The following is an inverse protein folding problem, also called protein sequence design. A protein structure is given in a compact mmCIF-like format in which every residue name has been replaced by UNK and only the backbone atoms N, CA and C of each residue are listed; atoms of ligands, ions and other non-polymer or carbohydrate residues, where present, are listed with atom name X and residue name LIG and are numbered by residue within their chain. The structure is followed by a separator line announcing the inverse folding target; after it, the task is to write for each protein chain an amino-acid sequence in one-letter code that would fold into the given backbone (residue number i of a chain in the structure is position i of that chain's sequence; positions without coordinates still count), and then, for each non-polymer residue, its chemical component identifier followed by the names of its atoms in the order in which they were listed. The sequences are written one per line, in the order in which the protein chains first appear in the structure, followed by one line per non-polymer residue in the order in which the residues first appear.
data_IF_704233524093
#
_entry.id   IF_704233524093
#
_cell.length_a   1.000
_cell.length_b   1.000
_cell.length_c   1.000
_cell.angle_alpha   90.00
_cell.angle_beta   90.00
_cell.angle_gamma   90.00
#
_symmetry.space_group_name_H-M   'P 1'
#
loop_
_entity.id
_entity.type
_entity.pdbx_description
1 polymer ?
#
# COMPACT_ATOMS: atom_id res chain seq x y z
N UNK A 1 16.99 32.56 -47.22
CA UNK A 1 16.96 32.11 -45.66
C UNK A 1 15.27 32.16 -45.47
N UNK A 2 15.04 31.49 -44.92
CA UNK A 2 13.28 30.86 -44.47
C UNK A 2 12.74 29.72 -44.86
N UNK A 3 12.92 28.78 -43.70
CA UNK A 3 12.45 27.43 -43.11
C UNK A 3 11.78 27.30 -42.41
N UNK A 4 10.23 27.27 -43.33
CA UNK A 4 9.18 27.17 -42.81
C UNK A 4 8.33 25.33 -42.88
N UNK A 5 8.29 24.84 -41.75
CA UNK A 5 7.67 24.13 -41.41
C UNK A 5 6.83 22.85 -42.43
N UNK A 6 7.66 21.58 -42.07
CA UNK A 6 5.96 20.56 -42.18
C UNK A 6 6.76 19.41 -41.32
N UNK A 7 6.28 19.77 -39.72
CA UNK A 7 5.90 18.34 -38.76
C UNK A 7 5.00 17.88 -38.89
N UNK A 8 5.33 16.58 -39.53
CA UNK A 8 4.41 15.52 -39.77
C UNK A 8 3.58 14.88 -38.16
N UNK A 9 2.74 14.99 -37.33
CA UNK A 9 1.91 14.74 -36.05
C UNK A 9 1.28 13.36 -36.53
N UNK A 10 1.96 12.09 -36.37
CA UNK A 10 0.83 11.28 -36.09
C UNK A 10 0.28 11.60 -35.18
N UNK A 11 -1.15 11.32 -35.05
CA UNK A 11 -1.76 11.31 -33.54
C UNK A 11 -1.84 10.14 -33.27
N UNK A 12 -1.51 9.95 -32.01
CA UNK A 12 -2.26 8.39 -31.54
C UNK A 12 -2.79 8.06 -30.85
N UNK A 13 -4.03 7.50 -31.87
CA UNK A 13 -5.16 6.43 -31.47
C UNK A 13 -4.60 5.99 -30.26
N UNK A 14 -6.10 6.42 -29.74
CA UNK A 14 -6.54 6.03 -28.15
C UNK A 14 -6.65 4.39 -28.45
N UNK A 15 -5.65 3.86 -28.11
CA UNK A 15 -5.40 2.55 -27.77
C UNK A 15 -6.93 1.68 -26.82
N UNK A 16 -6.94 0.55 -27.48
CA UNK A 16 -8.45 0.04 -27.24
C UNK A 16 -7.49 -1.22 -26.80
N UNK A 17 -7.73 -2.24 -25.80
CA UNK A 17 -7.46 -3.52 -25.28
C UNK A 17 -8.79 -4.52 -25.50
N UNK A 18 -8.82 -5.36 -26.09
CA UNK A 18 -10.06 -6.52 -26.11
C UNK A 18 -10.23 -7.31 -24.69
N UNK A 19 -10.95 -7.64 -24.17
CA UNK A 19 -11.36 -8.57 -23.11
C UNK A 19 -12.10 -9.34 -23.17
N UNK A 20 -12.08 -10.95 -22.91
CA UNK A 20 -12.52 -12.16 -22.82
C UNK A 20 -13.38 -12.44 -21.65
N UNK A 21 -14.28 -13.01 -21.33
CA UNK A 21 -15.66 -13.20 -19.93
C UNK A 21 -15.08 -15.20 -20.84
N UNK A 22 -14.97 -15.56 -20.04
CA UNK A 22 -14.90 -17.14 -20.34
C UNK A 22 -15.87 -17.96 -19.07
N UNK A 23 -17.05 -18.04 -19.56
CA UNK A 23 -18.01 -19.03 -19.16
C UNK A 23 -18.00 -20.28 -19.43
N UNK A 24 -17.38 -21.04 -18.67
CA UNK A 24 -17.20 -22.87 -18.80
C UNK A 24 -19.12 -23.56 -19.59
N UNK A 25 -18.75 -23.84 -20.89
CA UNK A 25 -20.34 -24.74 -20.77
C UNK A 25 -20.22 -25.96 -20.12
N UNK A 26 -21.27 -25.93 -19.11
CA UNK A 26 -21.47 -27.33 -18.36
C UNK A 26 -21.53 -28.35 -19.41
N UNK A 27 -20.55 -29.30 -18.87
CA UNK A 27 -20.48 -30.92 -19.19
C UNK A 27 -21.08 -31.64 -17.85
N UNK A 28 -22.08 -32.44 -17.94
CA UNK A 28 -22.48 -32.61 -16.34
C UNK A 28 -21.54 -34.21 -16.24
N UNK A 29 -20.34 -34.59 -15.22
CA UNK A 29 -20.05 -35.40 -15.15
C UNK A 29 -20.24 -35.29 -13.11
N UNK A 30 -20.78 -35.85 -12.59
CA UNK A 30 -20.73 -35.75 -11.18
C UNK A 30 -19.13 -36.43 -11.07
N UNK A 31 -18.74 -36.58 -9.70
CA UNK A 31 -17.90 -37.33 -8.55
C UNK A 31 -17.81 -36.47 -7.59
N UNK A 32 -17.93 -37.59 -6.63
CA UNK A 32 -18.51 -37.20 -5.31
C UNK A 32 -17.20 -37.35 -4.57
N UNK A 33 -17.16 -36.54 -3.60
CA UNK A 33 -16.12 -36.59 -2.09
C UNK A 33 -14.66 -36.12 -2.43
N UNK A 34 -14.41 -35.18 -1.60
CA UNK A 34 -14.12 -35.10 0.34
C UNK A 34 -14.21 -33.56 0.92
N UNK A 35 -15.53 -33.57 1.51
CA UNK A 35 -15.19 -32.49 2.78
C UNK A 35 -14.28 -32.52 3.86
N UNK A 36 -13.48 -31.80 3.79
CA UNK A 36 -13.16 -31.32 4.90
C UNK A 36 -11.93 -29.92 4.71
N UNK A 37 -12.04 -28.92 4.01
CA UNK A 37 -11.27 -28.18 4.36
C UNK A 37 -11.46 -26.47 3.99
N UNK A 38 -13.50 -26.49 4.32
CA UNK A 38 -14.19 -25.22 3.28
C UNK A 38 -14.32 -24.60 4.52
N UNK A 39 -13.86 -24.08 6.12
CA UNK A 39 -14.07 -23.36 7.06
C UNK A 39 -12.79 -22.20 7.62
N UNK A 40 -12.23 -21.84 6.81
CA UNK A 40 -11.45 -21.04 7.15
C UNK A 40 -11.60 -19.34 6.72
N UNK A 41 -12.26 -19.46 5.73
CA UNK A 41 -12.73 -17.78 5.07
C UNK A 41 -14.20 -17.36 5.11
N UNK A 42 -15.20 -18.35 5.84
CA UNK A 42 -16.89 -18.23 5.42
C UNK A 42 -16.62 -17.96 7.18
N UNK A 43 -16.88 -16.12 7.26
CA UNK A 43 -17.46 -15.27 8.35
C UNK A 43 -16.64 -14.17 8.56
N UNK A 44 -16.97 -13.57 7.51
CA UNK A 44 -16.47 -11.77 7.37
C UNK A 44 -17.83 -11.21 8.14
N UNK A 45 -17.91 -10.94 9.38
CA UNK A 45 -19.06 -10.00 9.80
C UNK A 45 -18.98 -8.60 8.98
N UNK A 46 -19.51 -8.59 7.75
CA UNK A 46 -19.26 -7.31 6.96
C UNK A 46 -19.74 -5.79 7.50
N UNK A 47 -19.94 -5.91 8.36
CA UNK A 47 -20.79 -4.34 9.45
C UNK A 47 -20.13 -3.62 9.99
N UNK A 48 -19.63 -4.14 11.38
CA UNK A 48 -19.31 -3.32 12.40
C UNK A 48 -17.60 -3.52 12.96
N UNK A 49 -16.91 -4.51 12.55
CA UNK A 49 -15.76 -4.61 13.08
C UNK A 49 -14.86 -4.27 13.57
N UNK A 50 -14.49 -3.64 12.13
CA UNK A 50 -13.28 -2.33 12.37
C UNK A 50 -13.47 -0.77 12.68
N UNK A 51 -14.90 -0.94 13.22
CA UNK A 51 -15.34 0.72 14.35
C UNK A 51 -14.29 1.32 15.52
N UNK A 52 -13.14 0.10 15.88
CA UNK A 52 -12.93 0.93 17.07
C UNK A 52 -10.90 1.95 17.20
N UNK A 53 -11.14 2.12 15.59
CA UNK A 53 -9.92 2.84 15.44
C UNK A 53 -10.38 4.22 15.87
N UNK A 54 -9.89 5.20 16.95
CA UNK A 54 -10.04 6.38 17.20
C UNK A 54 -9.23 7.17 16.16
N UNK A 55 -9.99 8.11 15.92
CA UNK A 55 -9.32 8.96 14.62
C UNK A 55 -8.80 10.50 15.39
N UNK A 56 -7.80 11.14 14.78
CA UNK A 56 -7.30 12.22 15.20
C UNK A 56 -8.17 13.38 15.10
N UNK A 57 -9.34 13.30 14.38
CA UNK A 57 -10.44 13.93 13.56
C UNK A 57 -11.45 14.49 14.71
N UNK A 58 -11.70 13.00 15.66
CA UNK A 58 -12.67 12.55 16.28
C UNK A 58 -12.40 13.01 17.74
N UNK A 59 -11.23 12.88 17.90
CA UNK A 59 -10.89 13.52 19.65
C UNK A 59 -10.75 15.04 19.58
N UNK A 60 -11.32 14.52 21.39
CA UNK A 60 -11.18 16.30 21.86
C UNK A 60 -10.29 17.10 21.86
N UNK A 61 -10.25 17.98 20.91
CA UNK A 61 -9.03 19.16 20.87
C UNK A 61 -8.53 19.67 22.14
N UNK A 62 -9.38 19.54 23.05
CA UNK A 62 -9.38 20.54 24.39
C UNK A 62 -8.13 19.27 25.16
N UNK A 63 -8.16 18.19 25.07
CA UNK A 63 -7.49 16.88 25.24
C UNK A 63 -6.37 17.30 24.40
N UNK A 64 -5.80 17.97 23.90
CA UNK A 64 -4.28 17.74 22.95
C UNK A 64 -3.75 18.83 23.41
N UNK A 65 -4.30 20.08 24.51
CA UNK A 65 -3.48 20.99 24.43
C UNK A 65 -2.32 20.56 26.36
N UNK A 66 -1.10 21.03 25.79
CA UNK A 66 -0.23 20.83 26.37
C UNK A 66 -0.27 19.37 26.64
N UNK A 67 -0.28 18.37 26.01
CA UNK A 67 -0.18 16.82 25.63
C UNK A 67 1.11 17.40 25.06
N UNK A 68 2.16 15.86 25.43
CA UNK A 68 2.88 15.77 24.42
C UNK A 68 2.65 14.67 23.61
N UNK A 69 2.45 14.99 22.34
CA UNK A 69 2.15 13.70 21.36
C UNK A 69 3.53 13.13 20.31
N UNK A 70 3.65 11.75 20.66
CA UNK A 70 4.82 11.22 19.85
C UNK A 70 3.49 10.98 18.48
N UNK A 71 3.93 11.16 16.91
CA UNK A 71 3.46 11.07 15.94
C UNK A 71 4.58 9.61 14.83
N UNK A 72 4.16 9.19 14.54
CA UNK A 72 4.30 7.76 13.94
C UNK A 72 4.51 8.15 11.76
N UNK A 73 5.29 8.88 11.58
CA UNK A 73 5.32 8.86 10.08
C UNK A 73 5.70 8.09 9.05
N UNK A 74 5.80 8.31 8.04
CA UNK A 74 5.78 7.00 6.70
C UNK A 74 6.74 7.97 6.29
N UNK A 75 7.87 7.61 6.04
CA UNK A 75 9.07 8.17 5.10
C UNK A 75 8.88 8.42 3.99
N UNK A 76 8.07 7.44 3.57
CA UNK A 76 7.36 7.17 2.02
C UNK A 76 6.67 8.46 1.32
N UNK A 77 5.76 8.82 2.54
CA UNK A 77 4.98 9.89 1.91
C UNK A 77 5.73 11.46 2.12
N UNK A 78 7.10 11.54 2.43
CA UNK A 78 8.55 12.54 1.96
C UNK A 78 8.90 12.46 1.27
N UNK A 79 8.62 11.88 0.13
CA UNK A 79 9.45 10.94 -1.32
C UNK A 79 9.35 12.02 -2.35
N UNK A 80 7.83 12.48 -2.86
CA UNK A 80 7.71 13.31 -3.73
C UNK A 80 7.61 14.75 -3.93
N UNK A 81 8.16 15.37 -4.87
CA UNK A 81 7.87 17.01 -4.90
C UNK A 81 6.89 17.54 -4.37
N UNK A 82 6.46 18.36 -4.33
CA UNK A 82 5.38 19.46 -4.04
C UNK A 82 4.33 19.13 -5.60
N UNK A 83 4.50 18.34 -5.81
CA UNK A 83 2.87 18.76 -7.27
C UNK A 83 2.09 19.04 -6.42
N UNK A 84 0.93 19.40 -7.27
CA UNK A 84 0.46 20.06 -6.97
C UNK A 84 -1.08 19.26 -6.39
N UNK A 85 -1.28 18.06 -6.40
CA UNK A 85 -1.86 16.79 -5.95
C UNK A 85 -1.49 15.54 -4.89
N UNK A 86 -0.14 15.70 -4.51
CA UNK A 86 0.23 14.86 -3.65
C UNK A 86 -0.61 14.85 -2.36
N UNK A 87 -1.89 14.65 -2.40
CA UNK A 87 -2.71 14.70 -0.91
C UNK A 87 -2.22 13.61 0.67
N UNK A 88 -0.86 12.30 0.00
CA UNK A 88 -0.68 12.02 1.30
C UNK A 88 0.73 12.81 1.87
N UNK A 89 1.09 13.69 1.42
CA UNK A 89 2.01 14.30 1.90
C UNK A 89 1.16 15.44 2.49
N UNK A 90 0.34 16.29 2.08
CA UNK A 90 -1.10 17.07 2.38
C UNK A 90 -1.49 16.75 3.79
N UNK A 91 -2.16 15.54 3.90
CA UNK A 91 -2.58 14.91 4.66
C UNK A 91 -1.75 14.73 6.02
N UNK A 92 -0.42 14.18 5.97
CA UNK A 92 0.65 14.00 7.08
C UNK A 92 1.35 15.39 7.63
N UNK A 93 1.40 16.04 6.80
CA UNK A 93 1.71 17.82 7.24
C UNK A 93 0.11 18.32 7.93
N UNK A 94 -0.98 18.01 7.81
CA UNK A 94 -2.17 18.27 9.03
C UNK A 94 -1.98 17.88 9.30
N UNK A 95 -1.39 16.54 10.03
CA UNK A 95 -1.50 15.69 11.31
C UNK A 95 -0.78 16.29 11.95
N UNK A 96 0.07 16.75 12.00
CA UNK A 96 1.20 17.97 12.41
C UNK A 96 0.66 19.05 12.84
N UNK A 97 0.60 19.62 11.95
CA UNK A 97 -0.21 21.00 11.63
C UNK A 97 -0.92 20.52 13.28
N UNK A 98 -2.06 20.23 12.89
CA UNK A 98 -3.64 20.40 13.79
C UNK A 98 -3.02 19.76 15.29
N UNK A 99 -1.94 18.91 15.60
CA UNK A 99 -1.65 18.69 16.98
C UNK A 99 -1.03 20.17 17.53
N UNK A 100 -0.03 20.76 16.45
CA UNK A 100 0.46 21.90 16.55
C UNK A 100 -0.24 22.81 17.51
N UNK A 101 -1.69 23.12 16.36
CA UNK A 101 -2.10 24.40 16.22
C UNK A 101 -2.90 24.19 17.80
N UNK A 102 -3.13 23.09 18.05
CA UNK A 102 -3.82 22.36 19.34
C UNK A 102 -3.27 22.33 20.73
N UNK A 103 -2.19 23.46 20.57
CA UNK A 103 -0.90 23.88 21.20
C UNK A 103 -0.40 21.98 22.32
N UNK A 104 -0.45 21.03 21.46
CA UNK A 104 0.46 19.93 22.05
C UNK A 104 1.88 19.83 21.71
N UNK A 105 2.41 19.48 22.47
CA UNK A 105 3.79 19.26 21.98
C UNK A 105 4.07 18.03 21.64
N UNK A 106 4.59 18.55 20.22
CA UNK A 106 4.31 17.16 18.76
C UNK A 106 5.94 16.84 19.02
N UNK A 107 5.96 15.30 18.77
CA UNK A 107 7.26 14.61 18.90
C UNK A 107 7.52 13.36 17.22
N UNK A 108 8.13 13.80 16.58
CA UNK A 108 7.91 13.09 15.15
C UNK A 108 8.89 12.09 15.21
N UNK A 109 8.57 10.72 14.68
CA UNK A 109 9.18 9.77 15.02
C UNK A 109 8.90 9.26 13.66
N UNK A 110 10.10 8.66 12.93
CA UNK A 110 10.01 7.90 11.65
C UNK A 110 11.14 7.17 11.27
N UNK A 111 11.14 5.93 10.25
CA UNK A 111 11.90 5.21 10.06
C UNK A 111 12.27 4.84 8.05
N UNK A 112 13.74 5.18 7.76
CA UNK A 112 13.77 5.03 6.08
C UNK A 112 14.94 3.81 5.82
N UNK A 113 14.98 2.78 4.86
CA UNK A 113 16.12 2.60 4.33
C UNK A 113 17.35 3.20 3.42
N UNK A 114 18.34 2.68 3.27
CA UNK A 114 19.17 2.73 2.24
C UNK A 114 18.60 3.09 0.69
N UNK A 115 17.61 2.27 0.41
CA UNK A 115 16.99 2.32 -0.85
C UNK A 115 16.19 3.24 -0.87
N UNK A 116 14.84 3.68 0.05
CA UNK A 116 14.55 5.16 -0.02
C UNK A 116 16.00 6.24 0.23
N UNK A 117 16.63 6.13 1.05
CA UNK A 117 17.40 7.22 1.00
C UNK A 117 18.41 7.80 -0.19
N UNK A 118 18.87 6.60 -0.75
CA UNK A 118 19.09 6.42 -2.08
C UNK A 118 18.31 7.38 -3.26
N UNK A 119 16.81 7.22 -3.10
CA UNK A 119 16.46 8.28 -4.05
C UNK A 119 15.83 9.20 -3.42
N UNK A 120 16.19 9.48 -2.57
CA UNK A 120 15.68 11.00 -1.49
C UNK A 120 16.56 11.80 -1.01
N UNK A 121 17.02 12.35 -1.25
CA UNK A 121 18.16 13.59 -0.68
C UNK A 121 17.35 14.41 0.53
N UNK A 122 15.94 13.98 0.91
CA UNK A 122 15.66 14.62 2.39
C UNK A 122 15.82 13.66 2.95
N UNK A 123 15.88 11.92 3.16
CA UNK A 123 16.49 11.07 4.36
C UNK A 123 17.52 10.91 3.90
N UNK A 124 18.99 11.39 3.86
CA UNK A 124 20.25 11.88 4.06
C UNK A 124 20.35 11.58 5.32
N UNK A 125 19.98 12.52 6.37
CA UNK A 125 20.13 12.58 7.75
C UNK A 125 18.75 13.15 8.47
N UNK A 126 18.56 12.73 9.60
CA UNK A 126 17.74 13.82 10.42
C UNK A 126 17.23 15.25 10.06
N UNK A 127 19.03 15.56 9.99
CA UNK A 127 18.84 16.72 10.05
C UNK A 127 18.26 17.59 9.01
N UNK A 128 18.59 16.54 7.59
CA UNK A 128 17.88 17.44 6.43
C UNK A 128 16.01 17.24 6.20
N UNK A 129 15.73 15.84 7.23
CA UNK A 129 14.39 16.17 7.12
C UNK A 129 14.13 17.38 7.79
N UNK A 130 14.60 17.35 9.42
CA UNK A 130 14.02 18.27 9.69
C UNK A 130 14.02 19.84 9.37
N UNK A 131 14.99 20.41 8.59
CA UNK A 131 15.37 21.15 7.65
C UNK A 131 13.76 21.43 6.46
N UNK A 132 13.88 20.14 5.75
CA UNK A 132 12.86 20.06 5.02
C UNK A 132 11.38 20.11 5.67
N UNK A 133 10.74 19.73 6.85
CA UNK A 133 9.95 19.85 7.71
C UNK A 133 9.90 21.16 8.00
N UNK A 134 10.55 22.14 8.57
CA UNK A 134 10.61 23.30 8.92
C UNK A 134 10.21 24.12 7.97
N UNK A 135 10.58 23.98 6.73
CA UNK A 135 10.58 24.84 5.30
C UNK A 135 8.65 24.76 5.33
N UNK A 136 8.17 23.34 5.09
CA UNK A 136 6.42 23.02 4.91
C UNK A 136 5.44 23.28 5.99
N UNK A 137 6.34 23.69 7.06
CA UNK A 137 5.43 23.77 8.50
C UNK A 137 5.37 25.08 8.48
N UNK A 138 6.42 25.69 8.33
CA UNK A 138 6.83 27.09 8.57
C UNK A 138 7.23 27.33 9.85
N UNK A 139 7.32 26.46 10.86
CA UNK A 139 7.64 25.94 12.45
C UNK A 139 8.72 25.05 12.51
N UNK A 140 9.61 25.63 13.89
CA UNK A 140 11.11 24.87 13.62
C UNK A 140 10.72 23.60 14.35
N UNK A 141 11.07 22.57 13.51
CA UNK A 141 12.29 21.30 13.86
C UNK A 141 13.15 21.21 14.08
N UNK A 142 13.60 20.37 15.23
CA UNK A 142 14.05 20.47 16.22
C UNK A 142 15.18 18.70 16.01
N UNK A 143 16.11 18.43 15.20
CA UNK A 143 16.34 17.14 15.31
C UNK A 143 17.31 16.40 16.78
N UNK A 144 16.38 15.61 16.81
CA UNK A 144 17.39 15.04 18.06
C UNK A 144 18.29 13.60 17.83
N UNK A 145 19.41 14.00 17.98
CA UNK A 145 20.39 12.47 17.80
C UNK A 145 20.37 11.36 18.92
N UNK A 146 20.72 10.10 18.36
CA UNK A 146 20.75 9.34 19.50
C UNK A 146 19.36 8.71 20.15
N UNK A 147 19.09 7.78 21.21
CA UNK A 147 17.86 6.87 21.69
C UNK A 147 17.14 7.69 21.62
N UNK A 148 16.18 7.64 20.90
CA UNK A 148 14.36 8.16 21.37
C UNK A 148 13.84 8.50 22.63
N UNK A 149 12.99 9.56 23.05
CA UNK A 149 12.62 9.53 24.38
C UNK A 149 13.15 11.09 25.06
N UNK A 150 11.74 11.37 25.43
CA UNK A 150 11.73 12.82 26.26
C UNK A 150 12.91 12.81 26.65
N UNK A 151 13.49 11.69 27.59
CA UNK A 151 14.63 12.30 28.10
C UNK A 151 16.07 12.31 27.84
N UNK A 152 15.96 12.34 26.24
CA UNK A 152 17.04 12.45 26.05
C UNK A 152 17.00 14.11 25.38
N UNK A 153 16.07 14.83 24.94
CA UNK A 153 15.87 16.36 24.47
C UNK A 153 16.00 17.35 25.79
N UNK A 154 16.79 18.28 25.46
CA UNK A 154 17.34 19.44 26.62
C UNK A 154 16.00 19.95 26.95
N UNK A 155 15.99 20.47 28.58
CA UNK A 155 14.85 21.59 28.72
C UNK A 155 14.82 22.77 28.18
N UNK A 156 15.58 23.10 27.21
CA UNK A 156 15.67 24.48 26.51
C UNK A 156 14.96 24.08 25.44
N UNK A 157 14.57 23.07 24.55
CA UNK A 157 14.53 22.28 23.43
C UNK A 157 12.92 21.87 23.47
N UNK A 158 12.68 22.05 24.98
CA UNK A 158 11.19 21.73 25.17
C UNK A 158 10.44 23.06 25.54
N UNK A 159 11.12 23.43 26.21
CA UNK A 159 10.40 25.31 26.41
C UNK A 159 9.81 26.06 25.06
N UNK A 160 10.81 25.94 24.08
CA UNK A 160 10.09 26.73 23.07
C UNK A 160 9.23 25.47 22.29
N UNK A 161 8.10 26.15 21.79
CA UNK A 161 7.13 25.58 20.90
C UNK A 161 7.53 25.16 19.52
N UNK A 162 8.77 24.31 19.57
CA UNK A 162 9.01 23.84 18.56
C UNK A 162 8.79 22.10 18.28
N UNK A 163 8.61 21.97 17.29
CA UNK A 163 8.43 20.08 16.80
C UNK A 163 10.00 19.33 16.95
N UNK A 164 9.33 18.38 17.57
CA UNK A 164 10.90 17.65 17.73
C UNK A 164 10.89 16.18 17.06
N UNK A 165 12.10 16.23 16.62
CA UNK A 165 12.11 15.00 15.69
C UNK A 165 13.45 13.70 16.02
N UNK A 166 12.66 12.98 16.25
CA UNK A 166 14.14 11.73 16.52
C UNK A 166 14.82 11.39 15.08
N UNK A 167 16.08 11.02 15.72
CA UNK A 167 16.88 9.94 14.55
C UNK A 167 15.88 8.24 14.45
N UNK A 168 16.41 8.40 13.11
CA UNK A 168 15.75 6.76 11.74
C UNK A 168 15.29 5.96 13.02
N UNK A 169 14.46 5.49 13.51
CA UNK A 169 14.00 4.54 14.41
C UNK A 169 14.50 2.77 13.48
N UNK A 170 15.05 2.92 12.11
CA UNK A 170 15.79 1.51 11.59
C UNK A 170 17.20 1.04 12.05
N UNK A 171 17.81 2.11 13.11
CA UNK A 171 19.25 2.05 13.69
C UNK A 171 18.74 1.64 14.76
N UNK A 172 17.62 1.20 15.26
CA UNK A 172 17.30 0.23 16.79
C UNK A 172 16.75 -0.34 16.64
N UNK A 173 17.48 -1.57 17.22
CA UNK A 173 17.36 -3.13 17.33
C UNK A 173 16.06 -3.31 17.91
N UNK A 174 15.47 -2.82 18.76
CA UNK A 174 14.23 -2.81 19.50
C UNK A 174 13.05 -2.45 18.80
N UNK A 175 13.33 -1.26 17.90
CA UNK A 175 12.41 -1.36 17.01
C UNK A 175 11.52 -2.51 16.67
N UNK A 176 12.41 -3.49 15.37
CA UNK A 176 11.93 -4.30 14.86
C UNK A 176 11.52 -5.64 15.99
N UNK A 177 12.08 -5.19 17.10
CA UNK A 177 11.87 -6.36 17.86
C UNK A 177 10.65 -6.17 18.60
N UNK A 178 9.82 -5.30 19.08
CA UNK A 178 8.72 -4.48 19.28
C UNK A 178 9.08 -4.72 21.17
N UNK A 179 10.36 -4.33 21.43
CA UNK A 179 11.17 -4.47 22.81
C UNK A 179 10.64 -3.22 23.64
N UNK A 180 9.60 -3.92 25.03
CA UNK A 180 8.91 -3.24 25.23
C UNK A 180 9.99 -1.67 25.82
N UNK A 181 10.84 -2.06 26.49
CA UNK A 181 11.41 -1.36 26.95
C UNK A 181 12.30 -0.18 26.11
N UNK A 182 11.97 -0.24 24.52
CA UNK A 182 12.05 0.34 23.63
C UNK A 182 10.72 1.48 23.71
N UNK A 183 9.96 0.67 23.30
CA UNK A 183 8.58 0.91 23.93
C UNK A 183 8.55 2.38 24.68
N UNK A 184 8.67 1.44 25.79
CA UNK A 184 8.60 2.65 27.11
C UNK A 184 9.10 3.75 26.93
N UNK A 185 10.78 3.82 26.43
CA UNK A 185 11.64 4.88 25.97
C UNK A 185 10.26 6.37 25.06
N UNK A 186 10.26 5.32 23.87
CA UNK A 186 9.89 6.07 23.14
C UNK A 186 8.51 7.00 23.35
N UNK A 187 7.66 6.24 24.03
CA UNK A 187 6.90 6.97 25.25
C UNK A 187 6.82 7.73 26.19
N UNK A 188 8.07 7.71 26.86
CA UNK A 188 8.33 8.51 27.94
C UNK A 188 8.06 10.18 27.81
N UNK A 189 7.10 10.06 28.89
CA UNK A 189 6.12 11.71 28.92
C UNK A 189 5.62 11.76 27.74
N UNK A 190 4.98 10.66 26.74
CA UNK A 190 4.34 10.82 25.69
C UNK A 190 2.63 10.34 26.22
N UNK A 191 2.15 11.44 25.93
CA UNK A 191 0.51 10.87 26.95
C UNK A 191 -0.84 10.39 25.63
N UNK A 192 -0.13 11.21 24.21
CA UNK A 192 -0.75 10.42 23.18
C UNK A 192 0.15 10.02 22.24
N UNK A 193 -0.41 8.93 21.52
CA UNK A 193 0.48 8.47 20.24
C UNK A 193 -0.22 8.76 19.44
N UNK A 194 0.03 9.23 17.73
CA UNK A 194 -0.67 9.38 16.50
C UNK A 194 0.10 8.63 15.62
N UNK A 195 -0.78 7.30 15.09
CA UNK A 195 -0.01 6.44 14.25
C UNK A 195 -0.77 7.22 12.84
N UNK A 196 0.40 7.71 12.05
CA UNK A 196 0.21 8.20 10.59
C UNK A 196 0.88 7.40 9.74
N UNK A 197 1.09 6.24 9.91
CA UNK A 197 1.80 5.30 9.13
C UNK A 197 0.70 3.80 8.91
N UNK A 198 0.18 4.20 7.93
CA UNK A 198 -0.81 3.06 7.49
C UNK A 198 -0.16 1.62 6.81
N UNK A 199 1.31 1.89 6.44
CA UNK A 199 1.58 1.31 5.23
C UNK A 199 2.54 0.26 6.08
N UNK A 200 3.19 0.63 7.60
CA UNK A 200 3.68 -0.04 8.30
C UNK A 200 2.86 -0.77 9.48
N UNK A 201 1.29 -0.57 9.43
CA UNK A 201 0.54 -1.13 10.40
C UNK A 201 0.02 -2.48 10.87
N UNK A 202 1.06 -2.95 9.68
CA UNK A 202 0.66 -4.46 9.62
C UNK A 202 2.16 -5.15 10.00
N UNK A 203 2.92 -4.02 10.23
CA UNK A 203 4.18 -5.00 11.30
C UNK A 203 3.78 -4.99 12.64
N UNK A 204 4.37 -5.62 13.76
CA UNK A 204 4.61 -5.73 14.98
C UNK A 204 5.65 -4.96 15.58
N UNK A 205 5.90 -3.49 15.54
CA UNK A 205 7.34 -2.38 15.66
C UNK A 205 6.69 -2.03 16.82
N UNK A 206 7.76 -1.44 17.78
CA UNK A 206 7.59 -1.21 18.81
C UNK A 206 7.17 0.34 18.77
N UNK A 207 7.61 1.15 17.56
CA UNK A 207 6.57 2.37 17.18
C UNK A 207 4.86 2.67 16.85
N UNK A 208 4.15 1.07 16.47
CA UNK A 208 3.36 1.20 16.26
C UNK A 208 2.44 0.47 16.67
N UNK A 209 3.02 -0.30 17.55
CA UNK A 209 2.18 -1.69 18.64
C UNK A 209 2.56 -1.30 19.93
N UNK A 210 3.94 -1.80 20.35
CA UNK A 210 4.37 -1.51 21.61
C UNK A 210 4.06 -0.06 22.52
N UNK A 211 4.02 1.13 21.46
CA UNK A 211 4.40 2.60 22.28
C UNK A 211 2.82 2.63 22.29
N UNK A 212 1.65 1.98 22.00
CA UNK A 212 0.41 1.85 22.12
C UNK A 212 0.24 1.26 23.70
N UNK A 213 0.66 1.50 24.19
CA UNK A 213 0.86 0.17 25.88
C UNK A 213 0.62 1.54 26.76
N UNK A 214 1.65 2.49 26.14
CA UNK A 214 2.52 3.35 27.41
C UNK A 214 1.49 4.78 27.13
N UNK A 215 0.30 5.19 26.26
CA UNK A 215 -0.10 6.23 25.77
C UNK A 215 -1.54 6.18 26.44
N UNK A 216 -2.29 6.68 26.92
CA UNK A 216 -3.66 7.03 27.09
C UNK A 216 -4.27 7.03 25.84
N UNK A 217 -4.48 7.60 25.11
CA UNK A 217 -4.45 8.36 23.63
C UNK A 217 -3.90 7.49 22.55
N UNK A 218 -4.71 6.48 21.53
CA UNK A 218 -3.85 5.98 20.54
C UNK A 218 -4.84 6.02 19.10
N UNK A 219 -3.87 7.43 18.61
CA UNK A 219 -5.24 7.61 17.16
C UNK A 219 -4.69 7.51 15.90
N UNK A 220 -5.57 7.24 15.36
CA UNK A 220 -5.05 7.42 13.77
C UNK A 220 -4.67 9.22 13.28
N UNK A 221 -3.77 9.42 12.16
CA UNK A 221 -3.83 10.62 11.65
C UNK A 221 -4.26 10.57 10.80
N UNK A 222 -4.56 11.83 9.88
CA UNK A 222 -5.18 11.99 8.85
C UNK A 222 -4.90 11.31 6.89
N UNK A 223 -3.43 10.95 7.43
CA UNK A 223 -3.06 10.15 6.20
C UNK A 223 -3.63 8.82 6.35
N UNK A 224 -3.38 8.43 8.12
CA UNK A 224 -3.84 6.96 8.00
C UNK A 224 -5.32 6.39 8.05
N UNK A 225 -6.34 7.69 8.20
CA UNK A 225 -7.55 7.12 8.23
C UNK A 225 -7.94 7.69 6.75
N UNK A 226 -7.36 8.26 5.39
CA UNK A 226 -7.36 8.35 4.50
C UNK A 226 -7.11 6.80 3.70
N UNK A 227 -6.36 6.36 4.20
CA UNK A 227 -5.66 5.21 3.54
C UNK A 227 -6.56 3.98 4.13
N UNK A 228 -7.18 4.06 5.49
CA UNK A 228 -7.87 3.35 5.89
C UNK A 228 -9.13 3.29 5.34
N UNK A 229 -10.03 4.66 5.32
CA UNK A 229 -11.43 4.88 4.29
C UNK A 229 -11.30 4.15 3.05
N UNK A 230 -9.80 4.29 1.98
CA UNK A 230 -10.41 3.86 0.93
C UNK A 230 -9.97 2.08 0.98
N UNK A 231 -9.27 1.61 1.91
CA UNK A 231 -9.29 0.27 2.30
C UNK A 231 -10.88 -0.09 2.61
N UNK A 232 -11.60 0.56 3.25
CA UNK A 232 -12.78 -0.05 3.57
C UNK A 232 -13.88 0.34 2.31
N UNK A 233 -13.52 1.06 1.28
CA UNK A 233 -14.89 1.48 -0.04
C UNK A 233 -14.27 0.14 -0.66
N UNK A 234 -12.96 -0.24 -1.29
CA UNK A 234 -12.82 -1.47 -1.76
C UNK A 234 -13.38 -2.38 -1.05
N UNK A 235 -13.65 -2.61 0.38
CA UNK A 235 -14.20 -4.21 0.70
C UNK A 235 -15.82 -3.86 0.65
N UNK A 236 -16.32 -2.51 0.61
CA UNK A 236 -17.82 -2.42 0.44
C UNK A 236 -18.16 -3.17 -0.76
N UNK A 237 -18.76 -3.98 -0.86
CA UNK A 237 -19.10 -4.91 -1.82
C UNK A 237 -21.04 -4.33 -1.86
N UNK A 238 -21.44 -3.31 -1.15
CA UNK A 238 -22.95 -2.99 -1.16
C UNK A 238 -23.75 -2.77 -2.83
N UNK A 239 -22.44 -2.34 -3.78
CA UNK A 239 -22.50 -1.92 -5.15
C UNK A 239 -22.18 -3.13 -6.12
N UNK A 240 -22.83 -3.58 -6.98
CA UNK A 240 -22.94 -4.33 -8.07
C UNK A 240 -23.33 -4.00 -9.55
N UNK A 241 -22.46 -4.39 -10.44
CA UNK A 241 -21.49 -5.25 -10.42
C UNK A 241 -19.97 -4.87 -9.87
N UNK A 242 -19.60 -5.89 -8.82
CA UNK A 242 -18.40 -5.78 -7.67
C UNK A 242 -17.20 -5.69 -8.76
N UNK A 243 -16.52 -5.19 -9.57
CA UNK A 243 -15.27 -5.90 -10.04
C UNK A 243 -14.18 -5.63 -9.63
N UNK A 244 -13.14 -6.04 -10.18
CA UNK A 244 -11.78 -6.25 -9.15
C UNK A 244 -10.71 -6.67 -10.41
N UNK A 245 -9.76 -5.70 -10.66
CA UNK A 245 -8.52 -5.46 -12.18
C UNK A 245 -7.64 -5.80 -11.10
N UNK A 246 -6.67 -6.63 -11.55
CA UNK A 246 -5.93 -7.26 -10.66
C UNK A 246 -4.27 -7.53 -11.99
N UNK A 247 -3.37 -6.94 -11.23
CA UNK A 247 -2.17 -6.86 -12.39
C UNK A 247 -1.00 -7.27 -11.37
N UNK A 248 -0.06 -6.96 -11.64
CA UNK A 248 1.44 -7.90 -11.34
C UNK A 248 1.95 -9.10 -11.86
N UNK A 249 3.00 -9.50 -11.08
CA UNK A 249 3.72 -10.91 -11.73
C UNK A 249 3.93 -12.00 -11.06
N UNK A 250 3.46 -11.98 -9.91
CA UNK A 250 3.84 -13.07 -9.10
C UNK A 250 1.96 -13.36 -8.49
N UNK A 251 1.81 -14.68 -8.54
CA UNK A 251 0.39 -15.53 -8.73
C UNK A 251 0.11 -15.72 -7.42
N UNK A 252 1.70 -16.71 -6.71
CA UNK A 252 1.27 -17.49 -5.81
C UNK A 252 1.43 -16.33 -4.38
N UNK A 253 2.21 -15.74 -4.59
CA UNK A 253 2.60 -14.20 -3.47
C UNK A 253 1.06 -13.72 -3.32
N UNK A 254 0.54 -13.62 -4.26
CA UNK A 254 -0.93 -12.87 -4.31
C UNK A 254 -2.26 -14.26 -4.00
N UNK A 255 -1.84 -15.15 -4.30
CA UNK A 255 -3.21 -16.01 -4.08
C UNK A 255 -4.10 -15.93 -3.31
N UNK A 256 -3.69 -15.62 -1.67
CA UNK A 256 -4.39 -15.09 -0.70
C UNK A 256 -4.83 -14.25 -0.75
N UNK A 257 -5.17 -12.90 -1.27
CA UNK A 257 -6.04 -11.43 -1.70
C UNK A 257 -6.62 -12.11 -2.98
N UNK A 258 -6.43 -13.16 -4.16
CA UNK A 258 -7.19 -13.58 -5.15
C UNK A 258 -8.51 -14.18 -4.52
N UNK A 259 -8.52 -14.88 -3.60
CA UNK A 259 -9.30 -16.11 -2.96
C UNK A 259 -10.09 -15.02 -2.12
N UNK A 260 -9.65 -14.28 -1.50
CA UNK A 260 -10.76 -12.66 -0.80
C UNK A 260 -11.47 -12.04 -1.70
N UNK A 261 -10.74 -11.99 -3.03
CA UNK A 261 -11.23 -11.01 -4.21
C UNK A 261 -12.28 -11.69 -4.84
N UNK A 262 -12.08 -13.03 -4.97
CA UNK A 262 -12.80 -14.01 -5.39
C UNK A 262 -14.49 -14.12 -4.47
N UNK A 263 -14.42 -13.98 -3.76
CA UNK A 263 -15.35 -14.19 -2.59
C UNK A 263 -16.35 -12.81 -2.03
N UNK A 264 -15.34 -11.80 -2.70
CA UNK A 264 -15.88 -10.43 -2.79
C UNK A 264 -16.79 -10.37 -4.07
N UNK A 265 -16.12 -10.13 -5.15
CA UNK A 265 -16.48 -9.70 -6.51
C UNK A 265 -17.21 -10.66 -7.48
N UNK A 266 -18.23 -9.75 -8.12
CA UNK A 266 -18.54 -10.40 -9.49
C UNK A 266 -18.01 -10.92 -10.53
N UNK A 267 -16.88 -10.38 -10.93
CA UNK A 267 -16.06 -10.55 -11.47
C UNK A 267 -14.82 -9.88 -11.32
N UNK A 268 -13.75 -10.99 -12.07
CA UNK A 268 -11.95 -10.70 -11.88
C UNK A 268 -11.65 -10.36 -12.99
N UNK A 269 -11.12 -8.95 -13.49
CA UNK A 269 -10.66 -8.79 -14.58
C UNK A 269 -8.81 -8.92 -14.10
N UNK A 270 -7.52 -10.03 -15.11
CA UNK A 270 -6.65 -10.32 -14.75
C UNK A 270 -5.62 -9.53 -15.79
N UNK A 271 -4.47 -8.88 -15.81
CA UNK A 271 -3.58 -7.99 -16.45
C UNK A 271 -2.24 -8.10 -16.16
N UNK A 272 -1.15 -8.02 -16.98
CA UNK A 272 -0.07 -7.87 -16.59
C UNK A 272 0.20 -9.62 -16.52
N UNK A 273 1.38 -9.63 -15.97
CA UNK A 273 2.43 -11.18 -15.82
C UNK A 273 1.06 -12.51 -15.47
N UNK A 274 0.62 -11.92 -14.28
CA UNK A 274 -0.49 -12.71 -13.45
C UNK A 274 -1.44 -13.28 -14.33
N UNK A 275 -1.83 -12.94 -15.51
CA UNK A 275 -2.93 -13.28 -16.86
C UNK A 275 -1.97 -14.84 -17.37
N UNK A 276 -1.36 -14.52 -17.45
CA UNK A 276 -0.56 -15.54 -18.37
C UNK A 276 -1.14 -17.03 -17.40
N UNK A 277 -0.62 -16.57 -15.99
CA UNK A 277 -1.03 -17.57 -15.18
C UNK A 277 -2.50 -18.45 -15.52
N UNK A 278 -3.74 -17.50 -15.36
CA UNK A 278 -4.96 -17.36 -15.76
C UNK A 278 -5.00 -18.26 -17.57
N UNK A 279 -4.52 -17.24 -18.33
CA UNK A 279 -4.73 -17.93 -19.46
C UNK A 279 -4.12 -20.10 -19.66
N UNK A 280 -2.83 -19.73 -19.01
CA UNK A 280 -2.63 -21.31 -18.88
C UNK A 280 -3.34 -22.34 -18.33
N UNK A 281 -3.78 -21.54 -17.11
CA UNK A 281 -4.94 -22.44 -16.27
C UNK A 281 -6.16 -22.83 -16.94
N UNK A 282 -6.65 -21.86 -18.24
CA UNK A 282 -7.72 -22.24 -18.99
C UNK A 282 -7.33 -23.08 -20.26
N UNK A 283 -6.19 -23.45 -20.44
CA UNK A 283 -5.71 -24.38 -21.55
C UNK A 283 -5.11 -23.21 -22.64
N UNK A 284 -4.97 -22.20 -22.51
CA UNK A 284 -4.66 -21.17 -23.43
C UNK A 284 -2.85 -21.17 -23.51
N UNK A 285 -2.25 -21.84 -24.25
CA UNK A 285 -0.75 -21.45 -24.50
C UNK A 285 -0.49 -20.47 -24.52
N UNK A 286 1.00 -20.41 -23.74
CA UNK A 286 1.35 -19.41 -23.28
C UNK A 286 2.99 -19.49 -22.85
N UNK A 287 3.82 -18.67 -23.35
CA UNK A 287 5.36 -19.16 -23.12
C UNK A 287 5.91 -19.31 -21.79
N UNK A 288 6.63 -20.41 -21.57
CA UNK A 288 6.76 -20.90 -20.59
C UNK A 288 7.62 -20.15 -19.28
N UNK A 289 8.50 -19.04 -19.61
CA UNK A 289 8.88 -18.05 -18.67
C UNK A 289 8.03 -17.18 -18.51
N UNK A 290 7.02 -17.21 -18.84
CA UNK A 290 5.63 -16.05 -18.20
C UNK A 290 4.53 -16.88 -17.06
N UNK A 291 5.13 -18.04 -17.08
CA UNK A 291 4.31 -18.87 -15.86
C UNK A 291 5.44 -18.96 -14.88
N UNK A 292 4.89 -18.67 -13.34
CA UNK A 292 5.31 -19.20 -12.39
C UNK A 292 5.88 -20.71 -12.17
N UNK A 293 6.84 -20.86 -11.81
CA UNK A 293 6.65 -22.20 -11.49
C UNK A 293 5.88 -22.55 -9.94
N UNK A 294 5.87 -24.45 -10.27
CA UNK A 294 4.74 -24.69 -9.34
C UNK A 294 3.43 -23.71 -8.99
N UNK A 295 3.22 -23.00 -10.14
CA UNK A 295 1.97 -22.29 -10.20
C UNK A 295 0.58 -23.02 -10.58
N UNK A 296 1.00 -23.78 -11.12
CA UNK A 296 -0.45 -24.91 -11.80
C UNK A 296 -1.56 -25.40 -11.25
N UNK A 297 -0.76 -26.41 -10.31
CA UNK A 297 -2.01 -26.58 -9.40
C UNK A 297 -3.05 -25.72 -8.53
N UNK A 298 -2.41 -24.79 -8.03
CA UNK A 298 -3.08 -23.55 -7.27
C UNK A 298 -3.87 -22.25 -8.40
N UNK A 299 -3.49 -22.32 -9.55
CA UNK A 299 -4.26 -21.33 -11.10
C UNK A 299 -5.57 -22.45 -10.69
N UNK A 300 -5.39 -23.59 -11.15
CA UNK A 300 -6.59 -24.52 -12.07
C UNK A 300 -7.83 -24.23 -10.56
N UNK A 301 -7.10 -24.58 -9.07
CA UNK A 301 -8.42 -24.44 -8.21
C UNK A 301 -8.93 -23.22 -8.31
N UNK A 302 -7.85 -22.45 -7.98
CA UNK A 302 -8.15 -21.17 -8.22
C UNK A 302 -9.75 -20.59 -8.93
N UNK A 303 -9.13 -21.14 -10.56
CA UNK A 303 -9.99 -21.23 -11.48
C UNK A 303 -11.15 -21.96 -11.10
N UNK A 304 -11.74 -23.07 -10.64
CA UNK A 304 -11.94 -24.16 -10.30
C UNK A 304 -13.27 -22.95 -9.25
N UNK A 305 -12.75 -22.76 -7.71
CA UNK A 305 -12.88 -21.55 -6.82
C UNK A 305 -14.26 -20.42 -7.35
N UNK A 306 -13.14 -19.79 -8.17
CA UNK A 306 -14.24 -18.56 -9.14
C UNK A 306 -15.81 -18.94 -10.12
N UNK A 307 -14.92 -20.46 -10.73
CA UNK A 307 -16.39 -20.91 -11.07
C UNK A 307 -17.66 -21.18 -10.59
N UNK A 308 -16.83 -21.90 -9.43
CA UNK A 308 -17.99 -22.59 -8.13
C UNK A 308 -18.76 -21.80 -7.41
N UNK A 309 -18.09 -20.30 -7.48
CA UNK A 309 -18.70 -18.95 -7.44
C UNK A 309 -19.99 -18.26 -7.98
N UNK A 310 -19.78 -18.70 -9.09
CA UNK A 310 -20.43 -17.88 -10.54
C UNK A 310 -19.29 -16.35 -10.41
N UNK A 311 -17.90 -16.87 -10.30
CA UNK A 311 -17.23 -15.39 -10.67
C UNK A 311 -16.97 -15.32 -11.91
N UNK A 312 -17.09 -14.17 -12.86
CA UNK A 312 -16.75 -14.24 -13.97
C UNK A 312 -14.95 -14.09 -14.05
N UNK A 313 -14.23 -14.63 -15.06
CA UNK A 313 -13.02 -14.53 -15.02
C UNK A 313 -12.52 -13.57 -16.70
N UNK A 314 -11.66 -12.90 -16.23
CA UNK A 314 -11.61 -11.89 -17.69
C UNK A 314 -10.28 -12.28 -17.64
N UNK A 315 -9.52 -12.12 -19.28
CA UNK A 315 -7.71 -11.60 -19.33
C UNK A 315 -8.24 -11.45 -20.39
N UNK A 316 -6.67 -10.60 -21.07
CA UNK A 316 -6.93 -10.31 -22.26
C UNK A 316 -6.27 -11.38 -23.17
N UNK A 317 -7.59 -10.45 -24.68
CA UNK A 317 -7.24 -11.18 -25.95
C UNK A 317 -6.51 -11.09 -26.55
N UNK A 318 -5.72 -9.44 -26.38
CA UNK A 318 -4.60 -9.39 -27.13
C UNK A 318 -3.50 -8.64 -26.49
N UNK A 319 -2.30 -8.51 -27.31
CA UNK A 319 -1.31 -8.45 -26.30
C UNK A 319 -0.07 -7.37 -27.05
N UNK A 320 0.40 -6.52 -26.57
CA UNK A 320 1.53 -5.69 -27.53
C UNK A 320 3.01 -6.84 -26.91
N UNK A 321 3.72 -7.15 -28.32
CA UNK A 321 4.60 -7.69 -27.80
C UNK A 321 5.94 -7.28 -29.18
N UNK A 322 6.94 -7.32 -28.89
CA UNK A 322 8.11 -7.12 -29.48
C UNK A 322 8.42 -8.35 -30.41
N UNK A 323 8.36 -7.70 -31.79
CA UNK A 323 9.29 -9.30 -32.63
C UNK A 323 10.42 -9.47 -32.49
N UNK A 324 11.03 -10.93 -31.85
CA UNK A 324 12.63 -10.63 -31.88
C UNK A 324 13.04 -10.86 -33.55
N UNK A 325 12.64 -11.21 -34.35
CA UNK A 325 12.77 -11.15 -35.61
C UNK A 325 12.98 -10.00 -36.29
N UNK A 326 14.52 -9.60 -36.15
CA UNK A 326 15.55 -8.68 -36.60
C UNK A 326 15.50 -7.06 -36.22
N UNK A 327 13.56 -6.90 -36.42
CA UNK A 327 13.33 -5.24 -36.65
C UNK A 327 13.17 -4.69 -35.45
N UNK A 328 12.71 -5.63 -33.85
CA UNK A 328 12.33 -4.86 -33.08
C UNK A 328 10.59 -4.41 -33.16
N UNK A 329 9.90 -4.59 -34.17
CA UNK A 329 8.75 -4.07 -34.49
C UNK A 329 7.63 -4.63 -33.19
N UNK A 330 6.77 -3.51 -32.61
CA UNK A 330 5.76 -3.37 -31.80
C UNK A 330 4.85 -3.85 -32.54
N UNK A 331 4.24 -5.33 -32.45
CA UNK A 331 2.81 -6.03 -32.78
C UNK A 331 2.16 -6.18 -31.93
N UNK A 332 0.45 -5.87 -32.41
CA UNK A 332 -0.34 -6.99 -31.52
C UNK A 332 -0.75 -8.32 -31.45
N UNK A 333 -0.52 -9.09 -30.97
CA UNK A 333 -0.93 -10.70 -30.51
C UNK A 333 -1.62 -10.88 -30.37
N UNK A 334 -3.16 -12.17 -30.92
CA UNK A 334 -3.85 -12.60 -30.19
C UNK A 334 -3.53 -13.31 -29.38
N UNK A 335 -4.00 -13.72 -28.30
CA UNK A 335 -4.28 -14.37 -26.92
C UNK A 335 -4.28 -15.92 -27.53
N UNK A 336 -4.54 -16.15 -28.56
CA UNK A 336 -4.82 -17.48 -29.16
C UNK A 336 -3.47 -17.95 -30.11
N UNK A 337 -2.73 -17.11 -30.21
CA UNK A 337 -1.54 -17.11 -31.41
C UNK A 337 -0.54 -17.26 -31.09
N UNK A 338 -0.77 -17.30 -29.21
CA UNK A 338 0.67 -17.13 -28.12
C UNK A 338 1.16 -19.05 -28.57
N UNK A 339 2.43 -18.72 -29.20
CA UNK A 339 3.22 -19.99 -29.54
C UNK A 339 3.78 -21.10 -28.21
N UNK A 340 3.99 -21.99 -27.79
CA UNK A 340 4.70 -22.05 -26.99
C UNK A 340 6.23 -22.29 -27.04
N UNK A 341 6.76 -21.16 -27.42
CA UNK A 341 8.17 -20.67 -28.01
C UNK A 341 8.92 -20.19 -26.48
N UNK A 342 10.17 -20.06 -26.35
CA UNK A 342 11.19 -19.48 -25.38
C UNK A 342 11.05 -18.29 -26.50
N UNK A 343 10.38 -17.60 -27.30
CA UNK A 343 10.61 -16.35 -27.29
C UNK A 343 9.25 -15.42 -27.85
N UNK A 344 9.25 -14.64 -27.13
CA UNK A 344 8.05 -13.42 -26.97
C UNK A 344 8.66 -12.17 -26.29
#
# INVERSE_FOLDING_TARGET
MSSDAFLGGRRRSRLKCTILCCQLQHSTNSVYLQKAEQDKYSSVDQATSYLHVQSLRKFPIEKLDGEVAVVRLDSAHLMEPLEPCNLSLKNTLLTIKYLYEARAKVVIVTSWDTVLQSHNPVLMSTEALAEYLTLLLQVGVIPVNGVPGLTSVKQEELVQNDIILFENLRNFKGEVSNCNDFSHKLASGAAIFVNDSFLLSHKILASTVGITRFCYGSLAGFQFEEELKQLLTITDTTRHPYIAIIGGSNFLRNLPALHLLASLCDGLFFVGKISFQIMNGLGISVPSHFVERHATAEVLQFIHDAHARNVSIYYPTDMWCLNNDDNEEMGIFNSSDLTCGEYC
#
